data_IF_562928319903
#
_entry.id   IF_562928319903
#
_cell.length_a   1.000
_cell.length_b   1.000
_cell.length_c   1.000
_cell.angle_alpha   90.00
_cell.angle_beta   90.00
_cell.angle_gamma   90.00
#
_symmetry.space_group_name_H-M   'P 1'
#
loop_
_entity.id
_entity.type
_entity.pdbx_description
1 polymer ?
#
# COMPACT_ATOMS: atom_id res chain seq x y z
N UNK A 1 10.57 40.03 -68.08
CA UNK A 1 10.59 39.17 -69.78
C UNK A 1 9.17 38.55 -68.65
N UNK A 2 8.48 37.62 -70.04
CA UNK A 2 7.74 36.76 -70.69
C UNK A 2 7.63 36.20 -69.07
N UNK A 3 6.08 35.75 -68.40
CA UNK A 3 4.41 35.60 -68.81
C UNK A 3 3.92 34.04 -68.91
N UNK A 4 2.59 34.64 -67.66
CA UNK A 4 1.72 33.83 -67.70
C UNK A 4 1.30 32.47 -68.44
N UNK A 5 0.05 31.63 -67.43
CA UNK A 5 0.17 30.13 -67.23
C UNK A 5 -0.96 29.43 -68.30
N UNK A 6 -1.36 28.22 -68.13
CA UNK A 6 -2.71 27.94 -68.93
C UNK A 6 -2.58 26.28 -68.24
N UNK A 7 -3.50 25.76 -68.22
CA UNK A 7 -4.92 25.55 -68.12
C UNK A 7 -5.69 24.09 -67.75
N UNK A 8 -6.87 23.72 -67.59
CA UNK A 8 -8.26 23.13 -67.56
C UNK A 8 -7.56 21.70 -67.90
N UNK A 9 -8.62 20.37 -67.97
CA UNK A 9 -9.99 20.58 -67.38
C UNK A 9 -10.73 19.00 -66.69
N UNK A 10 -12.00 19.24 -66.23
CA UNK A 10 -12.45 18.36 -65.81
C UNK A 10 -12.91 17.15 -67.21
N UNK A 11 -13.07 15.51 -66.50
CA UNK A 11 -14.51 15.12 -66.84
C UNK A 11 -14.84 13.73 -66.55
N UNK A 12 -16.17 13.61 -66.35
CA UNK A 12 -17.08 12.37 -65.60
C UNK A 12 -16.51 11.18 -65.52
N UNK A 13 -16.96 10.53 -64.54
CA UNK A 13 -17.75 8.39 -64.37
C UNK A 13 -18.41 8.42 -65.55
N UNK A 14 -18.60 6.71 -65.63
CA UNK A 14 -19.22 6.09 -64.80
C UNK A 14 -19.28 4.93 -64.78
N UNK A 15 -20.32 3.66 -64.09
CA UNK A 15 -20.46 2.59 -64.05
C UNK A 15 -19.75 1.22 -65.00
N UNK A 16 -19.77 0.27 -64.48
CA UNK A 16 -20.48 -0.68 -64.40
C UNK A 16 -20.28 -2.17 -63.66
N UNK A 17 -21.29 -2.71 -62.76
CA UNK A 17 -21.82 -4.24 -62.55
C UNK A 17 -20.44 -5.88 -62.24
N UNK A 18 -20.34 -6.07 -61.37
CA UNK A 18 -20.96 -7.11 -60.83
C UNK A 18 -20.97 -8.30 -61.60
N UNK A 19 -20.36 -9.46 -61.30
CA UNK A 19 -20.82 -11.14 -60.87
C UNK A 19 -20.11 -11.66 -60.10
N UNK A 20 -21.02 -12.58 -59.28
CA UNK A 20 -20.22 -14.10 -58.39
C UNK A 20 -21.21 -15.13 -59.42
N UNK A 21 -20.18 -16.27 -58.81
CA UNK A 21 -20.42 -17.40 -58.89
C UNK A 21 -19.75 -18.73 -58.36
N UNK A 22 -20.52 -19.14 -57.41
CA UNK A 22 -19.95 -20.46 -56.86
C UNK A 22 -20.14 -22.07 -57.55
N UNK A 23 -18.98 -23.08 -56.91
CA UNK A 23 -19.23 -24.33 -56.81
C UNK A 23 -18.32 -24.95 -55.81
N UNK A 24 -18.77 -26.28 -54.92
CA UNK A 24 -18.66 -26.64 -54.15
C UNK A 24 -17.24 -28.03 -53.89
N UNK A 25 -16.89 -28.36 -52.93
CA UNK A 25 -15.45 -29.69 -52.79
C UNK A 25 -16.37 -30.55 -52.00
N UNK A 26 -15.65 -31.72 -51.97
CA UNK A 26 -14.66 -32.17 -50.63
C UNK A 26 -13.67 -33.26 -51.50
N UNK A 27 -12.90 -34.23 -50.21
CA UNK A 27 -12.92 -34.05 -49.23
C UNK A 27 -11.77 -34.52 -48.12
N UNK A 28 -12.28 -34.22 -47.02
CA UNK A 28 -11.58 -34.77 -45.36
C UNK A 28 -10.10 -35.62 -45.49
N UNK A 29 -9.35 -35.10 -44.86
CA UNK A 29 -8.09 -35.46 -43.79
C UNK A 29 -7.34 -35.11 -42.93
N UNK A 30 -7.40 -35.06 -41.74
CA UNK A 30 -7.39 -34.67 -40.23
C UNK A 30 -6.12 -34.20 -39.75
N UNK A 31 -5.77 -33.56 -38.57
CA UNK A 31 -4.63 -33.23 -37.48
C UNK A 31 -3.59 -32.12 -38.18
N UNK A 32 -3.66 -30.80 -37.88
CA UNK A 32 -3.17 -30.84 -36.10
C UNK A 32 -3.38 -29.31 -35.50
N UNK A 33 -2.98 -29.15 -34.84
CA UNK A 33 -3.51 -27.95 -34.17
C UNK A 33 -2.52 -26.62 -34.03
N UNK A 34 -2.22 -26.03 -34.75
CA UNK A 34 -1.52 -24.83 -34.64
C UNK A 34 -1.98 -23.23 -33.93
N UNK A 35 -2.48 -23.18 -32.73
CA UNK A 35 -2.65 -22.29 -32.19
C UNK A 35 -1.84 -21.04 -32.36
N UNK A 36 -1.43 -19.74 -33.42
CA UNK A 36 -0.87 -18.75 -33.32
C UNK A 36 -0.88 -17.84 -32.66
N UNK A 37 -0.57 -17.78 -31.13
CA UNK A 37 -0.79 -16.51 -30.61
C UNK A 37 -0.29 -14.98 -31.03
N UNK A 38 -1.62 -14.54 -31.63
CA UNK A 38 -1.11 -13.00 -32.31
C UNK A 38 -1.21 -12.13 -31.63
N UNK A 39 -0.06 -11.66 -31.24
CA UNK A 39 0.48 -10.72 -30.15
C UNK A 39 0.81 -9.52 -31.14
N UNK A 40 -0.62 -8.98 -31.60
CA UNK A 40 -0.61 -7.51 -32.40
C UNK A 40 -1.29 -6.47 -31.13
N UNK A 41 -0.13 -6.16 -30.74
CA UNK A 41 -0.29 -4.61 -29.66
C UNK A 41 0.64 -3.92 -30.76
N UNK A 42 -0.44 -3.54 -31.84
CA UNK A 42 -0.19 -2.20 -31.90
C UNK A 42 -0.42 -1.04 -31.35
N UNK A 43 0.73 -0.95 -30.50
CA UNK A 43 1.46 0.71 -30.34
C UNK A 43 1.15 1.81 -31.50
N UNK A 44 -0.24 2.19 -31.75
CA UNK A 44 -0.43 3.11 -33.03
C UNK A 44 0.04 4.64 -32.38
N UNK A 45 0.80 4.89 -31.53
CA UNK A 45 1.67 6.19 -30.95
C UNK A 45 0.26 7.02 -30.85
N UNK A 46 -1.07 6.69 -30.50
CA UNK A 46 -1.85 8.10 -30.56
C UNK A 46 -2.25 8.51 -28.91
N UNK A 47 -2.00 9.47 -28.29
CA UNK A 47 -1.77 10.15 -27.74
C UNK A 47 -3.13 10.28 -27.00
N UNK A 48 -3.58 9.35 -26.05
CA UNK A 48 -4.50 8.32 -25.77
C UNK A 48 -5.03 10.10 -25.14
N UNK A 49 -6.49 10.12 -25.06
CA UNK A 49 -7.10 11.25 -24.06
C UNK A 49 -7.06 11.58 -23.04
N UNK A 50 -6.78 12.83 -21.97
CA UNK A 50 -6.58 12.47 -20.51
C UNK A 50 -7.93 12.29 -19.75
N UNK A 51 -7.77 11.63 -18.70
CA UNK A 51 -8.43 11.11 -17.63
C UNK A 51 -8.99 12.53 -16.80
N UNK A 52 -9.75 12.88 -16.74
CA UNK A 52 -10.69 13.86 -15.92
C UNK A 52 -10.80 13.00 -14.63
N UNK A 53 -10.28 14.02 -13.44
CA UNK A 53 -10.59 13.21 -11.66
C UNK A 53 -9.35 13.27 -11.10
N UNK A 54 -9.44 13.00 -10.07
CA UNK A 54 -8.14 12.78 -9.25
C UNK A 54 -7.81 10.74 -8.90
N UNK A 55 -6.69 10.42 -8.06
CA UNK A 55 -6.52 9.04 -8.33
C UNK A 55 -6.22 8.81 -6.27
N UNK A 56 -6.64 8.11 -5.56
CA UNK A 56 -6.23 7.51 -4.63
C UNK A 56 -5.18 6.49 -4.79
N UNK A 57 -3.87 6.91 -4.07
CA UNK A 57 -3.11 5.90 -5.06
C UNK A 57 -2.65 4.41 -3.28
N UNK A 58 -3.70 4.53 -2.05
CA UNK A 58 -3.48 4.09 -1.07
C UNK A 58 -4.53 3.99 -0.11
N UNK A 59 -5.61 2.83 -0.41
CA UNK A 59 -6.50 2.36 0.80
C UNK A 59 -6.63 1.29 1.40
N UNK A 60 -6.38 0.69 2.35
CA UNK A 60 -7.22 -0.59 3.17
C UNK A 60 -8.62 -0.16 2.93
N UNK A 61 -9.34 -0.84 2.16
CA UNK A 61 -10.47 -0.61 1.96
C UNK A 61 -11.35 -2.42 3.31
N UNK A 62 -10.92 -2.98 3.30
CA UNK A 62 -10.93 -4.68 3.95
C UNK A 62 -10.23 -4.54 5.45
N UNK A 63 -9.56 -3.68 5.73
CA UNK A 63 -9.28 -3.49 6.87
C UNK A 63 -9.65 -4.36 8.15
N UNK A 64 -11.05 -4.93 8.02
CA UNK A 64 -11.25 -5.65 9.10
C UNK A 64 -11.10 -7.44 9.18
N UNK A 65 -10.55 -7.62 8.27
CA UNK A 65 -10.15 -8.83 7.98
C UNK A 65 -8.39 -8.61 7.93
N UNK A 66 -7.91 -7.86 8.07
CA UNK A 66 -6.03 -7.60 8.74
C UNK A 66 -6.31 -8.23 10.46
N UNK A 67 -4.75 -8.40 10.24
CA UNK A 67 -4.42 -9.00 11.65
C UNK A 67 -5.65 -10.03 12.46
N UNK A 68 -5.43 -11.25 11.58
CA UNK A 68 -6.50 -12.91 11.66
C UNK A 68 -8.02 -12.01 11.99
N UNK A 69 -8.31 -10.69 11.71
CA UNK A 69 -9.79 -10.36 11.56
C UNK A 69 -10.17 -10.43 13.26
N UNK A 70 -9.61 -9.94 13.98
CA UNK A 70 -9.71 -9.59 15.49
C UNK A 70 -9.10 -8.41 15.63
N UNK A 71 -8.72 -7.23 15.08
CA UNK A 71 -7.75 -6.18 15.78
C UNK A 71 -9.02 -5.26 15.47
N UNK A 72 -9.59 -4.73 14.15
CA UNK A 72 -11.07 -3.92 13.68
C UNK A 72 -12.26 -3.99 14.18
N UNK A 73 -12.64 -2.84 14.86
CA UNK A 73 -14.05 -2.80 14.91
C UNK A 73 -14.86 -2.15 13.52
N UNK A 74 -15.29 -2.67 12.85
CA UNK A 74 -16.80 -1.97 11.77
C UNK A 74 -16.66 -3.23 10.74
N UNK A 75 -17.26 -2.41 9.44
CA UNK A 75 -17.21 -3.15 8.77
C UNK A 75 -16.87 -2.44 7.32
N UNK A 76 -16.02 -2.78 6.18
CA UNK A 76 -16.14 -1.98 5.03
C UNK A 76 -17.34 -1.52 4.22
N UNK A 77 -18.58 -2.77 4.00
CA UNK A 77 -20.11 -2.84 3.09
C UNK A 77 -21.02 -2.83 4.19
N UNK A 78 -21.98 -2.44 3.95
CA UNK A 78 -23.43 -2.44 3.97
C UNK A 78 -24.08 -1.46 5.15
N UNK A 79 -25.42 -0.93 5.46
CA UNK A 79 -26.14 -0.07 6.05
C UNK A 79 -24.92 0.42 7.41
N UNK A 80 -24.82 1.60 7.13
CA UNK A 80 -23.86 2.22 8.00
C UNK A 80 -24.15 2.15 9.56
N UNK A 81 -25.50 1.69 10.35
CA UNK A 81 -26.14 1.34 10.99
C UNK A 81 -25.58 0.17 11.71
N UNK A 82 -24.95 -0.56 11.09
CA UNK A 82 -24.02 -1.63 11.05
C UNK A 82 -22.57 -1.93 10.81
N UNK A 83 -22.29 -1.59 9.77
CA UNK A 83 -21.24 -1.39 9.43
C UNK A 83 -20.27 -0.11 10.11
N UNK A 84 -20.84 0.92 10.73
CA UNK A 84 -20.07 1.68 11.33
C UNK A 84 -20.99 1.96 12.94
N UNK A 85 -21.52 0.82 13.38
CA UNK A 85 -22.12 0.76 14.74
C UNK A 85 -20.95 1.35 16.09
N UNK A 86 -21.66 1.44 17.17
CA UNK A 86 -20.85 1.84 18.18
C UNK A 86 -20.38 0.33 19.00
N UNK A 87 -19.00 0.21 19.28
CA UNK A 87 -18.56 -0.40 20.17
C UNK A 87 -18.91 -0.92 21.37
N UNK A 88 -18.19 -1.52 22.19
CA UNK A 88 -18.53 -2.24 23.80
C UNK A 88 -17.37 -1.28 24.37
N UNK A 89 -16.19 -0.33 23.64
CA UNK A 89 -15.32 -0.12 24.07
C UNK A 89 -13.90 -0.53 25.31
N UNK A 90 -13.99 -1.58 24.55
CA UNK A 90 -12.76 -2.66 25.12
C UNK A 90 -12.89 -3.61 26.32
N UNK A 91 -14.40 -4.13 26.40
CA UNK A 91 -14.63 -5.49 27.04
C UNK A 91 -13.87 -6.45 26.87
N UNK A 92 -13.91 -7.33 27.44
CA UNK A 92 -13.13 -9.13 27.12
C UNK A 92 -13.87 -10.05 26.39
N UNK A 93 -13.29 -10.09 25.32
CA UNK A 93 -13.36 -9.94 23.88
C UNK A 93 -13.44 -9.41 23.09
N UNK A 94 -13.23 -7.94 23.10
CA UNK A 94 -13.36 -6.78 22.23
C UNK A 94 -11.82 -6.54 21.32
N UNK A 95 -12.61 -6.02 20.05
CA UNK A 95 -11.31 -5.76 19.29
C UNK A 95 -10.24 -4.59 19.62
N UNK A 96 -9.17 -4.71 19.22
CA UNK A 96 -7.74 -3.90 19.54
C UNK A 96 -6.74 -4.12 21.24
N UNK A 97 -7.30 -5.30 21.62
CA UNK A 97 -7.02 -5.30 23.13
C UNK A 97 -5.80 -6.72 22.99
N UNK A 98 -5.04 -6.35 23.69
CA UNK A 98 -4.44 -7.60 23.62
C UNK A 98 -4.21 -8.65 24.57
N UNK A 99 -3.46 -9.60 24.54
CA UNK A 99 -3.66 -10.91 25.14
C UNK A 99 -2.65 -10.67 26.36
N UNK A 100 -2.96 -11.05 27.87
CA UNK A 100 -2.58 -10.77 29.00
C UNK A 100 -0.50 -11.38 28.97
N UNK A 101 -0.49 -11.95 27.71
CA UNK A 101 1.41 -12.36 28.51
C UNK A 101 1.90 -11.96 26.67
N UNK A 102 2.44 -11.27 26.53
CA UNK A 102 2.71 -11.14 25.31
C UNK A 102 4.49 -10.85 25.49
N UNK A 103 5.25 -11.71 26.38
CA UNK A 103 6.43 -12.24 26.23
C UNK A 103 6.67 -13.36 25.44
N UNK A 104 5.78 -14.22 25.26
CA UNK A 104 5.21 -15.59 23.78
C UNK A 104 5.42 -15.09 22.65
N UNK A 105 5.56 -13.11 22.27
CA UNK A 105 5.94 -12.75 21.51
C UNK A 105 7.91 -12.79 21.02
N UNK A 106 8.50 -12.89 22.14
CA UNK A 106 9.98 -13.02 22.27
C UNK A 106 10.51 -14.26 21.85
N UNK A 107 9.92 -15.60 21.67
CA UNK A 107 10.22 -17.21 21.93
C UNK A 107 11.82 -17.35 21.28
N UNK A 108 12.21 -16.54 20.00
CA UNK A 108 13.52 -16.81 19.43
C UNK A 108 14.70 -16.60 20.20
N UNK A 109 14.17 -15.66 21.05
CA UNK A 109 16.03 -14.78 22.00
C UNK A 109 15.63 -15.74 23.37
N UNK A 110 17.23 -15.63 23.65
CA UNK A 110 17.90 -16.27 24.81
C UNK A 110 17.17 -15.57 26.07
N UNK A 111 17.04 -15.78 27.26
CA UNK A 111 16.47 -15.30 28.44
C UNK A 111 17.70 -13.94 28.43
N UNK A 112 19.38 -14.55 28.93
CA UNK A 112 19.95 -13.60 29.22
C UNK A 112 19.93 -12.24 28.40
N UNK A 113 20.16 -12.24 26.81
CA UNK A 113 20.07 -11.51 26.15
C UNK A 113 18.54 -10.15 26.22
N UNK A 114 17.01 -11.09 26.74
CA UNK A 114 16.14 -10.33 26.40
C UNK A 114 16.03 -9.91 28.19
N UNK A 115 16.81 -10.27 29.05
CA UNK A 115 16.87 -10.09 30.44
C UNK A 115 17.56 -8.77 30.76
N UNK A 116 18.89 -8.69 29.90
CA UNK A 116 19.84 -7.37 29.71
C UNK A 116 18.99 -6.41 28.71
N UNK A 117 18.58 -6.55 27.65
CA UNK A 117 17.87 -6.27 26.70
C UNK A 117 16.78 -4.87 27.27
N UNK A 118 16.18 -5.94 27.99
CA UNK A 118 14.91 -5.21 28.86
C UNK A 118 15.08 -4.27 29.75
N UNK A 119 16.30 -4.68 30.95
CA UNK A 119 17.35 -3.27 31.36
C UNK A 119 17.37 -1.93 30.98
N UNK A 120 17.27 -1.85 29.76
CA UNK A 120 17.54 -0.90 29.10
C UNK A 120 16.46 -0.32 27.82
N UNK A 121 15.75 -0.95 27.72
CA UNK A 121 14.74 -1.04 26.87
C UNK A 121 13.62 -0.77 27.57
N UNK A 122 13.13 0.22 27.91
CA UNK A 122 11.64 0.76 28.54
C UNK A 122 10.34 0.27 28.20
N UNK A 123 10.17 -0.11 26.73
CA UNK A 123 9.07 -0.79 26.25
C UNK A 123 8.84 -2.37 26.24
N UNK A 124 10.15 -2.94 26.14
CA UNK A 124 10.50 -4.25 26.39
C UNK A 124 10.24 -4.06 27.71
N UNK A 125 10.91 -3.89 28.95
CA UNK A 125 10.84 -4.16 30.13
C UNK A 125 9.51 -3.84 30.35
N UNK A 126 8.67 -3.08 29.88
CA UNK A 126 7.08 -3.46 30.03
C UNK A 126 6.41 -3.74 29.77
N UNK A 127 6.99 -4.62 28.19
CA UNK A 127 5.63 -5.89 27.67
C UNK A 127 6.36 -7.27 28.67
N UNK A 128 7.58 -7.26 29.51
CA UNK A 128 7.93 -8.36 30.12
C UNK A 128 7.47 -8.03 30.99
N UNK A 129 6.86 -7.02 32.01
CA UNK A 129 6.27 -6.93 33.01
C UNK A 129 4.87 -6.74 33.97
N UNK A 130 4.71 -5.76 32.86
CA UNK A 130 3.05 -5.17 32.21
C UNK A 130 2.09 -6.56 32.17
N UNK A 131 1.45 -7.13 32.43
CA UNK A 131 0.54 -7.95 31.37
C UNK A 131 -0.44 -7.26 30.48
N UNK A 132 -0.66 -7.92 29.65
CA UNK A 132 -1.28 -7.56 28.18
C UNK A 132 -2.46 -6.13 29.06
N UNK A 133 -3.38 -6.22 29.39
CA UNK A 133 -4.26 -5.07 29.76
C UNK A 133 -2.93 -4.07 30.14
N UNK A 134 -2.10 -4.03 30.92
CA UNK A 134 -0.93 -2.65 31.17
C UNK A 134 -0.27 -2.23 29.57
N UNK A 135 0.09 -3.19 28.99
CA UNK A 135 0.58 -2.96 27.18
C UNK A 135 -0.36 -2.32 26.39
N UNK A 136 -1.93 -2.75 26.61
CA UNK A 136 -2.79 -2.29 25.62
C UNK A 136 -2.58 -0.48 26.22
N UNK A 137 -2.66 -0.30 27.29
CA UNK A 137 -2.69 1.49 27.29
C UNK A 137 -1.36 2.00 27.14
N UNK A 138 -0.26 1.33 27.17
CA UNK A 138 1.06 1.66 26.25
C UNK A 138 0.88 1.89 25.01
N UNK A 139 0.44 1.15 24.53
CA UNK A 139 0.39 1.21 23.42
C UNK A 139 -0.74 2.13 22.89
N UNK A 140 -1.64 2.27 23.36
CA UNK A 140 -2.42 3.28 23.21
C UNK A 140 -2.46 4.83 23.39
N UNK A 141 -0.73 4.65 24.30
CA UNK A 141 -0.41 5.94 24.31
C UNK A 141 0.68 6.70 23.39
N UNK A 142 0.96 5.77 22.54
CA UNK A 142 1.79 6.07 21.09
C UNK A 142 1.59 7.30 20.30
N UNK A 143 2.14 7.78 19.94
CA UNK A 143 1.53 9.06 18.91
C UNK A 143 0.68 8.19 17.73
N UNK A 144 -0.24 8.60 17.66
CA UNK A 144 -1.10 8.52 16.65
C UNK A 144 -1.89 7.21 17.48
N UNK A 145 -2.12 6.79 18.28
CA UNK A 145 -3.39 5.91 18.74
C UNK A 145 -4.05 6.40 19.91
N UNK A 146 -3.61 7.68 20.32
CA UNK A 146 -4.21 8.52 21.56
C UNK A 146 -5.30 7.97 22.26
N UNK A 147 -5.36 6.54 22.81
CA UNK A 147 -6.59 5.86 23.31
C UNK A 147 -6.93 4.84 22.28
N UNK A 148 -6.68 4.61 21.45
CA UNK A 148 -7.90 3.36 20.45
C UNK A 148 -7.48 2.19 20.86
N UNK A 149 -6.61 1.85 21.32
CA UNK A 149 -6.28 0.27 22.10
C UNK A 149 -6.62 0.03 23.40
N UNK A 150 -6.94 -1.07 23.72
CA UNK A 150 -7.12 -1.68 25.24
C UNK A 150 -8.47 -1.11 25.77
N UNK A 151 -8.65 -0.06 26.82
CA UNK A 151 -10.15 0.41 27.15
C UNK A 151 -10.26 2.25 26.35
N UNK A 152 -11.60 1.86 25.71
CA UNK A 152 -11.20 3.01 24.38
C UNK A 152 -13.08 3.81 24.77
N UNK A 153 -13.52 3.51 26.25
CA UNK A 153 -14.92 3.74 26.62
C UNK A 153 -14.89 5.73 26.14
N UNK A 154 -14.49 6.07 25.96
CA UNK A 154 -14.83 7.66 25.48
C UNK A 154 -14.80 7.78 23.90
N UNK A 155 -14.23 6.87 23.08
CA UNK A 155 -14.20 6.51 21.82
C UNK A 155 -14.89 5.37 21.06
N UNK A 156 -16.07 5.01 21.47
CA UNK A 156 -16.96 3.79 21.04
C UNK A 156 -17.97 4.64 20.00
N UNK A 157 -18.27 5.55 19.82
CA UNK A 157 -19.45 5.82 19.42
C UNK A 157 -19.36 6.29 17.69
N UNK A 158 -19.60 5.19 17.10
CA UNK A 158 -19.95 5.27 15.30
C UNK A 158 -21.38 6.15 15.07
N UNK A 159 -22.13 5.83 14.01
CA UNK A 159 -22.82 5.99 13.52
C UNK A 159 -23.97 6.14 14.50
N UNK A 160 -24.87 7.38 13.79
CA UNK A 160 -25.10 8.31 13.27
C UNK A 160 -24.08 9.38 13.97
N UNK A 161 -23.95 10.01 15.28
CA UNK A 161 -22.92 10.65 15.22
C UNK A 161 -21.16 10.87 15.20
N UNK A 162 -21.11 10.23 15.03
CA UNK A 162 -19.32 10.06 14.97
C UNK A 162 -18.78 10.53 15.82
N UNK A 163 -19.22 10.54 17.26
CA UNK A 163 -18.78 11.18 18.25
C UNK A 163 -17.28 10.22 18.73
N UNK A 164 -17.03 8.89 18.91
CA UNK A 164 -16.20 8.34 18.91
C UNK A 164 -15.17 7.95 17.53
N UNK A 165 -15.91 7.55 16.63
CA UNK A 165 -14.69 6.88 15.81
C UNK A 165 -16.14 7.39 14.05
N UNK A 166 -15.67 7.93 12.68
CA UNK A 166 -13.73 7.00 12.65
C UNK A 166 -13.29 8.57 12.78
N UNK A 167 -12.08 8.82 13.23
CA UNK A 167 -11.27 9.80 13.59
C UNK A 167 -9.82 9.58 13.20
N UNK A 168 -8.73 10.24 12.97
CA UNK A 168 -7.54 10.21 12.38
C UNK A 168 -6.90 9.55 13.24
N UNK A 169 -7.24 9.44 14.68
CA UNK A 169 -6.54 9.03 15.41
C UNK A 169 -6.80 7.43 16.08
N UNK A 170 -8.09 7.25 15.23
CA UNK A 170 -8.18 5.66 15.57
C UNK A 170 -6.69 4.83 15.33
N UNK A 171 -7.01 2.96 16.00
CA UNK A 171 -6.12 2.23 14.80
C UNK A 171 -6.30 1.21 15.04
N UNK A 172 -7.93 0.76 15.44
CA UNK A 172 -8.57 0.15 15.88
C UNK A 172 -9.68 -0.32 15.54
N UNK A 173 -10.24 0.87 14.89
CA UNK A 173 -11.53 1.24 14.31
C UNK A 173 -11.60 0.95 12.42
N UNK A 174 -12.33 0.51 11.86
CA UNK A 174 -12.36 0.63 10.28
C UNK A 174 -12.53 2.37 10.14
N UNK A 175 -11.88 2.45 9.03
CA UNK A 175 -11.37 3.79 8.06
C UNK A 175 -12.06 3.84 7.01
N UNK A 176 -12.17 2.82 6.20
CA UNK A 176 -13.32 3.12 4.78
C UNK A 176 -14.70 2.19 5.03
N UNK A 177 -15.64 2.64 3.91
CA UNK A 177 -16.82 2.62 4.28
C UNK A 177 -17.46 3.08 2.55
N UNK A 178 -18.09 1.55 1.92
CA UNK A 178 -18.78 1.75 0.93
C UNK A 178 -18.95 2.58 0.40
N UNK A 179 -19.50 3.49 1.30
CA UNK A 179 -20.82 4.95 0.95
C UNK A 179 -20.10 6.27 1.13
N UNK A 180 -18.45 6.31 1.55
CA UNK A 180 -17.63 7.03 2.03
C UNK A 180 -16.98 6.94 0.16
N UNK A 181 -16.58 5.96 -0.13
CA UNK A 181 -15.97 5.50 -1.40
C UNK A 181 -16.95 6.04 -2.13
N UNK A 182 -18.37 5.48 -2.26
CA UNK A 182 -18.84 5.95 -3.78
C UNK A 182 -19.25 7.59 -3.33
N UNK A 183 -19.37 8.17 -2.19
CA UNK A 183 -19.26 9.62 -2.23
C UNK A 183 -18.07 10.52 -2.77
N UNK A 184 -17.04 9.80 -2.53
CA UNK A 184 -15.85 10.12 -2.96
C UNK A 184 -15.75 10.13 -4.66
N UNK A 185 -16.21 8.97 -5.30
CA UNK A 185 -16.38 8.77 -6.52
C UNK A 185 -17.32 9.88 -7.49
N UNK A 186 -18.37 9.31 -6.71
CA UNK A 186 -19.02 10.68 -7.30
C UNK A 186 -19.17 12.20 -7.28
N UNK A 187 -17.69 12.44 -6.36
CA UNK A 187 -17.14 13.62 -5.73
C UNK A 187 -16.26 13.95 -6.86
N UNK A 188 -15.31 12.77 -7.62
CA UNK A 188 -14.35 12.95 -9.17
C UNK A 188 -13.50 12.07 -8.55
N UNK A 189 -13.42 10.68 -7.68
CA UNK A 189 -12.16 10.03 -7.25
C UNK A 189 -12.51 8.88 -8.69
N UNK A 190 -11.18 8.35 -9.72
CA UNK A 190 -11.48 7.38 -10.88
C UNK A 190 -10.51 6.69 -11.03
N UNK A 191 -9.36 6.70 -9.78
CA UNK A 191 -8.70 5.44 -9.77
C UNK A 191 -8.38 5.43 -8.36
N UNK A 192 -8.61 3.97 -7.46
CA UNK A 192 -8.23 3.59 -6.50
C UNK A 192 -7.55 2.35 -5.68
N UNK A 193 -6.24 2.37 -5.71
CA UNK A 193 -5.32 1.17 -5.09
C UNK A 193 -5.55 0.98 -3.77
N UNK A 194 -6.48 -0.27 -4.09
CA UNK A 194 -7.04 -0.79 -2.36
C UNK A 194 -5.85 -2.07 -2.37
N UNK A 195 -5.16 -1.48 -1.03
CA UNK A 195 -4.07 -2.62 -0.07
C UNK A 195 -4.62 -3.55 0.25
N UNK A 196 -4.34 -4.96 0.55
CA UNK A 196 -4.66 -5.88 1.48
C UNK A 196 -3.68 -5.83 2.63
N UNK A 197 -3.63 -5.72 3.37
CA UNK A 197 -3.23 -5.26 4.46
C UNK A 197 -2.72 -6.61 5.69
N UNK A 198 -1.27 -7.06 6.07
CA UNK A 198 -1.80 -7.57 7.41
C UNK A 198 0.12 -7.23 8.12
N UNK A 199 -0.06 -8.01 9.55
CA UNK A 199 0.79 -8.17 10.39
C UNK A 199 0.74 -8.84 11.44
N UNK A 200 1.29 -9.77 11.41
CA UNK A 200 1.78 -11.59 11.90
C UNK A 200 1.94 -10.99 13.78
N UNK A 201 2.20 -10.10 13.84
CA UNK A 201 2.68 -9.70 15.47
C UNK A 201 1.94 -9.03 16.13
N UNK A 202 0.92 -8.69 15.21
CA UNK A 202 -0.68 -7.47 15.70
C UNK A 202 -1.73 -9.00 15.80
N UNK A 203 -1.47 -9.80 14.98
CA UNK A 203 -2.38 -10.61 14.71
C UNK A 203 -2.00 -11.67 16.44
N UNK A 204 -1.12 -12.10 16.78
CA UNK A 204 -0.15 -12.37 17.67
C UNK A 204 -0.63 -12.19 19.21
N UNK A 205 -0.63 -10.42 19.49
CA UNK A 205 -1.05 -9.78 20.29
C UNK A 205 -2.13 -9.89 20.81
N UNK A 206 -3.23 -10.11 19.82
CA UNK A 206 -4.55 -10.21 20.31
C UNK A 206 -4.65 -12.05 21.00
N UNK A 207 -5.71 -12.10 21.86
CA UNK A 207 -5.95 -13.07 22.63
C UNK A 207 -6.77 -13.55 21.44
N UNK A 208 -6.28 -15.66 21.47
CA UNK A 208 -6.88 -16.16 20.21
C UNK A 208 -8.17 -16.41 20.15
N UNK A 209 -9.17 -16.33 21.09
CA UNK A 209 -10.10 -16.30 21.37
C UNK A 209 -10.95 -14.83 20.33
N UNK A 210 -10.16 -13.85 20.03
CA UNK A 210 -10.80 -12.68 19.67
C UNK A 210 -10.48 -13.14 17.89
N UNK A 211 -9.69 -13.98 17.29
CA UNK A 211 -9.20 -14.11 16.07
C UNK A 211 -9.95 -15.23 15.10
N UNK A 212 -10.37 -14.16 14.11
CA UNK A 212 -10.86 -15.33 13.09
C UNK A 212 -10.01 -16.04 12.31
N UNK A 213 -8.95 -16.09 12.45
CA UNK A 213 -7.87 -16.32 11.80
C UNK A 213 -6.07 -16.99 12.80
N UNK A 214 -6.72 -17.64 13.50
CA UNK A 214 -5.80 -17.83 14.84
C UNK A 214 -4.25 -18.08 14.46
N UNK A 215 -4.11 -18.40 13.35
CA UNK A 215 -2.76 -19.24 12.66
C UNK A 215 -1.96 -17.78 12.40
N UNK A 216 -2.55 -16.55 12.25
CA UNK A 216 -1.97 -15.37 11.99
C UNK A 216 -0.50 -15.84 10.64
N UNK A 217 -1.23 -16.00 9.63
CA UNK A 217 -0.70 -16.24 8.77
C UNK A 217 -0.92 -14.86 7.60
N UNK A 218 -0.02 -13.89 7.42
CA UNK A 218 -0.73 -12.71 6.73
C UNK A 218 -0.91 -12.55 5.05
N UNK A 219 -0.65 -14.14 4.93
CA UNK A 219 -1.45 -14.65 3.23
C UNK A 219 -2.48 -14.93 3.28
N UNK A 220 -2.97 -15.35 4.70
CA UNK A 220 -4.66 -15.88 4.90
C UNK A 220 -5.18 -14.36 4.74
N UNK A 221 -4.63 -13.49 5.22
CA UNK A 221 -5.81 -12.13 5.54
C UNK A 221 -5.86 -11.58 4.44
N UNK A 222 -4.98 -11.92 3.60
CA UNK A 222 -4.46 -11.05 2.51
C UNK A 222 -5.50 -11.70 1.10
N UNK A 223 -5.20 -12.87 1.28
CA UNK A 223 -6.33 -13.58 0.42
C UNK A 223 -7.77 -14.01 0.78
N UNK A 224 -7.91 -13.05 1.74
CA UNK A 224 -9.54 -12.98 2.47
C UNK A 224 -9.87 -11.89 2.03
N UNK A 225 -9.18 -10.40 2.18
CA UNK A 225 -9.19 -9.04 1.47
C UNK A 225 -9.05 -9.55 0.10
N UNK A 226 -8.13 -9.66 -0.71
CA UNK A 226 -8.22 -10.10 -2.44
C UNK A 226 -9.86 -10.48 -2.56
N UNK A 227 -10.65 -11.31 -1.79
CA UNK A 227 -11.38 -12.02 -2.53
C UNK A 227 -12.87 -11.17 -2.12
N UNK A 228 -12.59 -10.24 -1.08
CA UNK A 228 -13.69 -8.98 -1.04
C UNK A 228 -13.25 -8.13 -1.54
N UNK A 229 -12.49 -7.62 -1.93
CA UNK A 229 -12.29 -6.62 -2.88
C UNK A 229 -13.25 -7.22 -4.64
N UNK A 230 -12.64 -8.66 -4.87
CA UNK A 230 -13.45 -8.90 -6.29
C UNK A 230 -15.16 -9.38 -5.63
N UNK A 231 -15.55 -9.55 -4.58
CA UNK A 231 -16.69 -9.68 -4.40
C UNK A 231 -17.35 -8.16 -4.60
N UNK A 232 -16.77 -7.25 -3.76
CA UNK A 232 -17.41 -6.10 -3.86
C UNK A 232 -17.41 -5.00 -5.30
N UNK A 233 -16.65 -5.39 -6.23
CA UNK A 233 -16.66 -5.15 -6.82
C UNK A 233 -17.75 -5.80 -8.48
N UNK A 234 -17.68 -7.41 -7.99
CA UNK A 234 -18.71 -8.12 -8.63
C UNK A 234 -20.25 -7.94 -7.84
N UNK A 235 -20.23 -6.90 -6.68
CA UNK A 235 -21.51 -6.86 -6.79
C UNK A 235 -21.98 -5.44 -6.81
N UNK A 236 -21.41 -4.16 -7.00
CA UNK A 236 -21.67 -2.94 -7.17
C UNK A 236 -21.43 -2.56 -9.27
N UNK A 237 -22.39 -2.00 -9.67
CA UNK A 237 -21.64 -1.45 -10.99
C UNK A 237 -21.17 -0.17 -10.97
N UNK A 238 -21.13 0.56 -10.10
CA UNK A 238 -20.36 1.67 -10.15
C UNK A 238 -18.60 1.84 -10.25
N UNK A 239 -17.98 0.20 -9.71
CA UNK A 239 -16.52 -0.25 -9.63
C UNK A 239 -16.23 -1.49 -10.03
N UNK A 240 -15.31 -1.46 -10.99
CA UNK A 240 -14.78 -2.30 -11.18
C UNK A 240 -13.36 -2.62 -11.05
N UNK A 241 -12.66 -3.86 -11.07
CA UNK A 241 -11.07 -4.11 -10.92
C UNK A 241 -10.59 -3.82 -12.03
N UNK A 242 -9.56 -3.07 -11.87
CA UNK A 242 -8.74 -2.96 -13.28
C UNK A 242 -7.25 -3.59 -13.16
N UNK A 243 -7.21 -4.82 -14.35
CA UNK A 243 -6.16 -5.85 -14.28
C UNK A 243 -4.80 -4.71 -15.84
N UNK A 244 -5.00 -3.95 -15.93
CA UNK A 244 -3.98 -3.10 -17.03
C UNK A 244 -4.52 -1.67 -17.07
N UNK A 245 -3.64 -0.50 -17.59
CA UNK A 245 -3.86 0.51 -18.04
C UNK A 245 -5.32 0.64 -18.37
N UNK A 246 -5.61 -0.50 -19.47
CA UNK A 246 -6.42 -0.10 -20.69
C UNK A 246 -7.60 -0.60 -20.18
N UNK A 247 -7.75 -1.46 -19.13
CA UNK A 247 -8.64 -1.55 -18.26
C UNK A 247 -9.17 -0.16 -17.27
N UNK A 248 -8.17 0.78 -16.52
CA UNK A 248 -8.23 1.58 -16.03
C UNK A 248 -8.75 2.79 -17.05
N UNK A 249 -8.40 2.72 -17.88
CA UNK A 249 -8.99 3.83 -18.80
C UNK A 249 -10.35 3.76 -19.66
N UNK A 250 -10.29 2.40 -19.98
CA UNK A 250 -11.91 1.63 -19.99
C UNK A 250 -12.75 2.07 -19.15
N UNK A 251 -12.67 1.48 -18.09
CA UNK A 251 -13.29 1.65 -16.38
C UNK A 251 -14.02 2.93 -16.43
N UNK A 252 -12.82 3.77 -16.42
CA UNK A 252 -13.01 5.38 -15.98
C UNK A 252 -14.14 6.16 -17.26
N UNK A 253 -13.57 5.47 -18.73
CA UNK A 253 -14.14 6.01 -19.61
C UNK A 253 -15.80 5.90 -19.67
N UNK A 254 -16.14 4.68 -19.06
CA UNK A 254 -17.28 3.87 -18.59
C UNK A 254 -18.49 4.57 -17.71
N UNK A 255 -17.76 5.76 -17.09
CA UNK A 255 -17.98 6.37 -15.85
C UNK A 255 -17.71 5.41 -14.51
N UNK A 256 -17.16 4.38 -14.10
CA UNK A 256 -16.67 4.15 -12.98
C UNK A 256 -15.65 4.36 -12.02
N UNK A 257 -15.62 3.79 -11.10
CA UNK A 257 -14.78 3.66 -10.25
C UNK A 257 -13.41 2.54 -10.84
N UNK A 258 -12.39 2.83 -11.24
CA UNK A 258 -11.43 1.60 -11.45
C UNK A 258 -10.57 1.59 -9.79
N UNK A 259 -10.36 0.15 -9.82
CA UNK A 259 -10.07 -0.24 -8.61
C UNK A 259 -8.77 -1.62 -9.18
N UNK A 260 -7.71 -0.79 -8.47
CA UNK A 260 -5.75 -1.41 -8.26
C UNK A 260 -5.85 -2.57 -7.16
N UNK A 261 -5.53 -3.57 -7.57
CA UNK A 261 -5.56 -4.15 -6.31
C UNK A 261 -3.82 -4.29 -6.23
N UNK A 262 -3.63 -4.22 -4.31
CA UNK A 262 -2.11 -4.05 -3.64
C UNK A 262 -2.05 -5.01 -2.85
N UNK A 263 -1.02 -5.23 -2.28
CA UNK A 263 -0.48 -5.93 -0.75
C UNK A 263 0.46 -5.50 -0.03
N UNK A 264 0.08 -4.90 1.01
CA UNK A 264 1.21 -4.40 2.12
C UNK A 264 1.24 -5.47 3.25
N UNK A 265 2.33 -6.60 3.48
CA UNK A 265 2.61 -7.31 4.58
C UNK A 265 4.22 -7.28 4.69
N UNK A 266 4.55 -7.81 6.09
CA UNK A 266 5.74 -8.05 6.27
C UNK A 266 5.87 -9.13 5.95
N UNK A 267 5.47 -10.29 6.36
CA UNK A 267 5.67 -11.85 5.58
C UNK A 267 5.11 -12.01 4.19
N UNK A 268 5.16 -11.47 3.22
CA UNK A 268 4.55 -11.67 2.30
C UNK A 268 5.17 -13.30 1.54
N UNK A 269 4.53 -13.75 1.05
CA UNK A 269 4.62 -15.16 0.58
C UNK A 269 5.73 -16.10 1.85
N UNK A 270 5.65 -15.90 2.67
CA UNK A 270 6.76 -16.88 4.14
C UNK A 270 7.59 -17.50 3.36
N UNK A 271 7.43 -19.02 4.24
CA UNK A 271 8.62 -19.40 3.63
C UNK A 271 8.12 -20.43 2.11
N UNK A 272 7.25 -19.78 1.26
CA UNK A 272 6.78 -20.58 0.18
C UNK A 272 7.74 -19.83 -0.66
N UNK A 273 7.15 -21.13 -2.14
CA UNK A 273 7.71 -21.02 -3.56
C UNK A 273 7.27 -19.28 -4.23
N UNK A 274 8.06 -18.80 -4.06
CA UNK A 274 7.54 -16.82 -4.61
C UNK A 274 7.11 -17.15 -5.81
N UNK A 275 7.41 -17.63 -6.42
CA UNK A 275 6.72 -17.89 -8.25
C UNK A 275 4.97 -17.89 -8.12
N UNK A 276 4.91 -19.03 -7.13
CA UNK A 276 4.12 -20.07 -7.39
C UNK A 276 2.88 -19.06 -6.35
N UNK A 277 3.42 -17.95 -5.28
CA UNK A 277 2.35 -17.24 -4.55
C UNK A 277 2.26 -16.29 -5.02
N UNK A 278 3.07 -15.31 -6.05
CA UNK A 278 3.37 -14.25 -7.15
C UNK A 278 2.11 -14.67 -8.46
N UNK A 279 2.30 -16.04 -8.54
CA UNK A 279 1.16 -16.19 -9.85
C UNK A 279 -0.39 -16.44 -9.19
N UNK A 280 -0.81 -16.62 -7.64
CA UNK A 280 -1.32 -17.33 -6.71
C UNK A 280 -2.03 -15.39 -6.85
N UNK A 281 -1.39 -14.85 -6.32
CA UNK A 281 -2.07 -13.19 -6.09
C UNK A 281 -1.81 -12.03 -7.19
N UNK A 282 -1.36 -12.48 -8.39
CA UNK A 282 -1.93 -11.83 -9.99
C UNK A 282 -3.19 -12.08 -10.30
N UNK A 283 -3.11 -13.58 -10.29
CA UNK A 283 -4.52 -14.34 -10.64
C UNK A 283 -5.60 -13.79 -9.45
N UNK A 284 -5.59 -13.56 -7.91
CA UNK A 284 -6.53 -12.74 -7.95
C UNK A 284 -6.73 -11.53 -8.37
N UNK A 285 -5.88 -10.86 -9.04
CA UNK A 285 -6.03 -9.65 -9.93
C UNK A 285 -4.98 -8.56 -8.82
N UNK A 286 -4.30 -9.08 -8.20
CA UNK A 286 -2.80 -8.12 -7.39
C UNK A 286 -1.84 -7.25 -9.02
N UNK A 287 -1.75 -6.29 -8.60
CA UNK A 287 -1.14 -5.68 -9.72
C UNK A 287 0.18 -4.13 -9.36
N UNK A 288 0.31 -4.74 -7.74
CA UNK A 288 1.49 -3.65 -7.46
C UNK A 288 1.34 -4.56 -6.04
N UNK A 289 2.65 -4.68 -5.30
CA UNK A 289 2.46 -5.12 -3.88
C UNK A 289 4.00 -4.37 -2.88
N UNK A 290 4.02 -4.24 -2.10
CA UNK A 290 5.54 -3.63 -1.34
C UNK A 290 5.77 -4.78 -0.55
N UNK A 291 7.48 -5.18 -1.26
CA UNK A 291 7.82 -6.26 -1.20
C UNK A 291 8.39 -6.56 0.43
N UNK A 292 8.24 -5.44 0.73
CA UNK A 292 8.79 -5.40 2.90
C UNK A 292 7.68 -4.20 3.15
N UNK A 293 7.22 -4.44 4.68
CA UNK A 293 6.34 -3.47 5.10
C UNK A 293 6.65 -2.52 6.57
N UNK A 294 6.79 -3.58 7.46
CA UNK A 294 7.41 -3.39 8.97
C UNK A 294 8.38 -3.57 9.44
N UNK A 295 8.93 -4.88 8.58
CA UNK A 295 9.68 -5.67 8.78
C UNK A 295 10.64 -6.20 7.85
N UNK A 296 12.42 -6.15 8.10
CA UNK A 296 13.08 -6.83 6.70
C UNK A 296 12.19 -8.39 6.83
N UNK A 297 12.84 -8.51 5.46
CA UNK A 297 12.08 -9.91 5.39
C UNK A 297 12.90 -10.82 4.17
N UNK A 298 12.82 -12.24 3.74
CA UNK A 298 13.99 -12.60 2.54
C UNK A 298 14.10 -11.51 0.84
N UNK A 299 13.54 -10.51 0.88
CA UNK A 299 13.24 -9.65 -0.41
C UNK A 299 14.42 -8.94 0.05
N UNK A 300 13.97 -8.14 0.88
CA UNK A 300 14.79 -6.86 1.49
C UNK A 300 14.67 -5.87 3.09
N UNK A 301 15.24 -4.96 3.09
CA UNK A 301 14.88 -4.19 4.19
C UNK A 301 14.14 -3.31 4.23
N UNK A 302 13.42 -3.09 5.48
CA UNK A 302 11.71 -1.80 5.94
C UNK A 302 12.28 -0.93 6.82
N UNK A 303 12.21 0.31 5.88
CA UNK A 303 12.77 1.47 6.61
C UNK A 303 12.17 1.55 8.01
N UNK A 304 13.01 1.52 9.64
CA UNK A 304 12.89 1.21 10.61
C UNK A 304 12.00 2.84 11.15
N UNK A 305 11.21 2.77 11.74
CA UNK A 305 9.97 3.42 12.11
C UNK A 305 8.96 2.98 13.32
N UNK A 306 8.60 3.51 14.09
CA UNK A 306 7.73 3.17 15.30
C UNK A 306 8.44 2.10 16.37
N UNK A 307 8.66 2.33 17.69
CA UNK A 307 9.71 1.53 18.62
C UNK A 307 8.85 0.23 18.74
N UNK A 308 7.65 -0.41 18.39
CA UNK A 308 7.06 -1.27 18.28
C UNK A 308 7.28 -2.23 17.06
N UNK A 309 7.82 -1.94 16.04
CA UNK A 309 7.92 -2.57 15.05
C UNK A 309 9.90 -2.90 14.96
N UNK A 310 10.50 -2.40 16.01
CA UNK A 310 11.58 -2.41 16.66
C UNK A 310 11.52 -3.85 17.13
N UNK A 311 10.59 -3.56 18.04
CA UNK A 311 10.67 -4.94 18.88
C UNK A 311 10.23 -5.78 18.54
N UNK A 312 9.42 -6.21 17.28
CA UNK A 312 8.82 -7.28 16.22
C UNK A 312 10.05 -7.86 15.85
N UNK A 313 10.44 -6.94 15.17
CA UNK A 313 12.14 -7.73 14.36
C UNK A 313 13.04 -8.19 15.41
N UNK A 314 12.93 -7.65 16.49
CA UNK A 314 13.93 -7.88 17.48
C UNK A 314 13.44 -9.53 17.98
N UNK A 315 12.11 -9.50 18.12
CA UNK A 315 11.49 -10.77 18.78
C UNK A 315 11.68 -12.11 17.57
N UNK A 316 11.71 -11.80 16.42
CA UNK A 316 11.99 -12.83 15.40
C UNK A 316 13.72 -12.93 15.28
N UNK A 317 14.71 -12.02 15.34
CA UNK A 317 16.16 -12.10 14.96
C UNK A 317 16.88 -12.08 15.98
N UNK A 318 16.74 -11.77 17.26
CA UNK A 318 17.15 -10.86 18.18
C UNK A 318 18.39 -10.22 18.10
N UNK A 319 18.36 -8.94 16.68
CA UNK A 319 18.96 -8.38 17.04
C UNK A 319 19.69 -7.07 17.55
N UNK A 320 20.53 -6.93 18.02
CA UNK A 320 20.89 -5.52 19.16
C UNK A 320 21.82 -5.06 18.21
N UNK A 321 21.86 -4.13 17.43
CA UNK A 321 22.73 -2.90 16.96
C UNK A 321 23.18 -1.82 17.81
N UNK A 322 24.43 -1.14 17.89
CA UNK A 322 24.95 0.04 18.30
C UNK A 322 25.57 0.91 17.86
N UNK A 323 25.54 1.18 16.47
CA UNK A 323 25.71 2.29 15.38
C UNK A 323 25.03 3.17 15.22
N UNK A 324 23.44 3.08 15.69
CA UNK A 324 22.96 4.15 15.84
C UNK A 324 21.45 3.62 17.02
N UNK A 325 21.68 4.89 17.75
CA UNK A 325 20.08 4.43 18.43
C UNK A 325 18.89 5.19 17.98
N UNK A 326 17.91 3.74 17.24
CA UNK A 326 16.79 4.59 17.31
C UNK A 326 15.86 3.81 18.13
N UNK A 327 15.93 2.62 18.76
CA UNK A 327 15.03 2.24 20.11
C UNK A 327 15.59 2.77 21.30
N UNK A 328 16.48 3.06 21.53
CA UNK A 328 17.00 3.93 22.72
C UNK A 328 17.73 5.56 21.75
N UNK A 329 18.50 6.02 23.17
CA UNK A 329 19.69 6.82 22.76
C UNK A 329 20.91 6.11 22.36
N UNK A 330 21.28 4.88 22.51
CA UNK A 330 22.23 4.15 22.48
C UNK A 330 22.08 2.80 21.71
N UNK A 331 20.95 2.38 21.27
CA UNK A 331 20.79 1.16 20.83
C UNK A 331 19.63 0.90 20.20
N UNK A 332 19.73 0.09 18.71
CA UNK A 332 18.56 -0.09 17.65
C UNK A 332 18.60 -1.67 17.84
N UNK A 333 16.81 -1.93 17.64
CA UNK A 333 16.54 -3.00 17.75
C UNK A 333 16.25 -3.80 16.36
N UNK A 334 15.85 -4.99 16.01
CA UNK A 334 15.78 -5.80 15.38
C UNK A 334 16.48 -5.74 14.13
N UNK A 335 16.97 -4.05 13.81
CA UNK A 335 17.12 -3.37 12.20
C UNK A 335 18.83 -3.31 12.33
N UNK A 336 19.32 -3.99 11.08
CA UNK A 336 20.85 -3.58 10.85
C UNK A 336 21.09 -2.25 10.43
N UNK A 337 21.76 -1.18 11.44
CA UNK A 337 22.08 -0.06 10.66
C UNK A 337 23.55 0.85 10.61
N UNK A 338 23.40 2.01 9.70
CA UNK A 338 24.64 2.52 9.83
C UNK A 338 24.43 3.44 10.75
N UNK A 339 25.89 4.32 11.07
CA UNK A 339 26.22 5.64 12.19
C UNK A 339 25.14 6.52 11.48
N UNK A 340 24.19 6.71 10.62
CA UNK A 340 23.08 7.89 10.44
C UNK A 340 22.12 7.27 10.61
N UNK A 341 21.59 6.16 11.13
CA UNK A 341 20.10 5.48 11.62
C UNK A 341 19.79 5.25 10.13
N UNK A 342 20.49 4.39 9.77
CA UNK A 342 19.46 4.21 7.97
C UNK A 342 20.20 2.43 7.86
N UNK A 343 18.92 1.92 7.68
CA UNK A 343 18.82 0.60 7.51
C UNK A 343 19.89 -0.05 5.99
N UNK A 344 20.79 -0.93 6.60
CA UNK A 344 22.08 -0.95 5.41
C UNK A 344 21.38 -2.38 4.46
N UNK A 345 20.34 -3.03 5.34
CA UNK A 345 19.44 -4.05 4.29
C UNK A 345 18.77 -3.58 3.14
N UNK A 346 19.63 -4.06 1.55
CA UNK A 346 19.09 -3.67 0.23
C UNK A 346 18.49 -4.43 -0.20
N UNK A 347 18.42 -4.51 -1.47
CA UNK A 347 17.77 -5.87 -2.33
C UNK A 347 18.22 -6.85 -1.69
N UNK A 348 18.06 -8.15 -1.91
CA UNK A 348 18.34 -9.49 -1.89
C UNK A 348 18.19 -10.21 -3.47
N UNK A 349 19.16 -10.84 -3.81
CA UNK A 349 18.91 -11.89 -4.99
C UNK A 349 17.34 -12.63 -5.24
N UNK A 350 16.91 -13.16 -4.17
CA UNK A 350 15.42 -13.14 -4.46
C UNK A 350 14.96 -12.05 -4.54
N UNK A 351 14.65 -10.83 -3.56
CA UNK A 351 13.79 -9.86 -4.07
C UNK A 351 14.34 -9.30 -5.16
N UNK A 352 15.23 -9.17 -5.81
CA UNK A 352 15.53 -8.79 -7.30
C UNK A 352 15.13 -9.62 -8.20
N UNK A 353 15.11 -10.91 -7.75
CA UNK A 353 14.21 -11.89 -8.91
C UNK A 353 12.29 -11.55 -8.64
N UNK A 354 12.10 -11.30 -7.18
CA UNK A 354 10.87 -10.80 -7.71
C UNK A 354 10.44 -9.63 -8.35
N UNK A 355 11.01 -8.34 -7.94
CA UNK A 355 11.36 -7.28 -8.66
C UNK A 355 11.05 -7.29 -10.42
N UNK A 356 12.35 -8.32 -10.53
CA UNK A 356 12.24 -8.50 -12.61
C UNK A 356 10.59 -9.43 -12.77
N UNK A 357 10.48 -9.95 -12.13
CA UNK A 357 9.30 -11.13 -12.52
C UNK A 357 8.09 -9.88 -12.33
N UNK A 358 7.85 -9.23 -11.52
CA UNK A 358 6.86 -7.90 -11.32
C UNK A 358 6.84 -7.33 -12.67
N UNK A 359 7.86 -6.65 -13.18
CA UNK A 359 8.46 -5.60 -14.17
C UNK A 359 7.95 -6.58 -15.34
N UNK A 360 8.32 -7.70 -15.11
CA UNK A 360 7.74 -8.59 -16.46
C UNK A 360 6.70 -9.22 -17.16
N UNK A 361 5.84 -8.96 -15.61
CA UNK A 361 4.66 -8.84 -15.57
C UNK A 361 3.39 -7.45 -15.79
N UNK A 362 4.12 -6.40 -16.06
CA UNK A 362 3.75 -5.27 -16.02
C UNK A 362 2.99 -4.74 -14.77
N UNK A 363 3.41 -5.38 -13.81
CA UNK A 363 3.05 -4.67 -12.56
C UNK A 363 3.81 -3.61 -11.80
N UNK A 364 2.99 -2.77 -10.98
CA UNK A 364 3.55 -1.47 -10.64
C UNK A 364 4.67 -1.52 -9.31
N UNK A 365 5.57 -1.05 -9.36
CA UNK A 365 6.91 -1.18 -8.28
C UNK A 365 6.45 -0.33 -7.31
N UNK A 366 5.83 -1.18 -5.88
CA UNK A 366 5.84 0.56 -4.43
C UNK A 366 7.60 0.13 -3.95
N UNK A 367 7.60 1.45 -3.61
CA UNK A 367 8.90 2.03 -3.08
C UNK A 367 8.34 2.64 -1.55
N UNK A 368 7.16 2.54 -1.17
CA UNK A 368 6.65 2.81 0.14
C UNK A 368 7.33 1.67 0.99
N UNK A 369 7.25 1.98 2.27
CA UNK A 369 7.87 1.43 3.54
C UNK A 369 9.82 0.75 3.17
N UNK A 370 10.24 0.84 1.36
CA UNK A 370 11.63 0.62 2.04
C UNK A 370 12.55 1.35 2.61
N UNK A 371 13.67 0.55 2.55
CA UNK A 371 14.86 1.22 3.41
C UNK A 371 15.02 2.45 2.31
N UNK A 372 16.33 3.23 2.56
CA UNK A 372 16.85 3.58 1.50
C UNK A 372 18.01 3.26 0.77
N UNK A 373 18.06 2.21 1.55
CA UNK A 373 18.96 1.15 0.65
C UNK A 373 18.13 0.11 -0.11
N UNK A 374 17.53 -0.27 0.06
CA UNK A 374 16.47 -0.91 -0.73
C UNK A 374 15.78 0.17 -1.95
N UNK A 375 15.91 0.95 -1.58
CA UNK A 375 14.86 2.22 -2.60
C UNK A 375 15.85 2.08 -3.77
N UNK A 376 17.29 2.61 -3.41
CA UNK A 376 18.47 2.77 -4.52
C UNK A 376 18.52 1.22 -4.86
N UNK A 377 18.47 0.41 -4.41
CA UNK A 377 18.92 -0.84 -5.11
C UNK A 377 17.52 -1.51 -6.62
N UNK A 378 16.44 -1.02 -5.71
CA UNK A 378 15.23 -1.15 -6.46
C UNK A 378 15.50 -0.27 -8.15
N UNK A 379 15.91 1.10 -7.72
CA UNK A 379 16.10 1.96 -8.82
C UNK A 379 17.29 1.86 -9.44
N UNK A 380 18.30 0.88 -9.28
CA UNK A 380 19.28 0.69 -9.62
C UNK A 380 18.39 -0.64 -11.36
N UNK A 381 17.80 -1.37 -10.50
CA UNK A 381 17.44 -2.50 -11.23
C UNK A 381 16.02 -2.07 -12.01
N UNK A 382 15.35 -0.84 -11.92
CA UNK A 382 14.51 0.16 -12.74
C UNK A 382 15.15 0.52 -13.82
N UNK A 383 16.52 1.58 -13.59
CA UNK A 383 17.56 1.86 -14.92
C UNK A 383 17.86 0.66 -16.03
N UNK A 384 18.33 -0.59 -15.28
CA UNK A 384 18.65 -1.68 -16.22
C UNK A 384 17.54 -2.11 -17.03
N UNK A 385 16.14 -1.52 -16.52
CA UNK A 385 14.60 -2.33 -17.03
C UNK A 385 14.16 -1.18 -18.32
N UNK A 386 15.32 -0.32 -18.63
CA UNK A 386 14.81 1.03 -19.42
C UNK A 386 13.83 1.98 -19.01
N UNK A 387 14.07 2.45 -17.08
CA UNK A 387 13.65 3.27 -16.65
C UNK A 387 12.44 2.72 -16.24
N UNK A 388 12.46 1.42 -16.05
CA UNK A 388 10.78 0.68 -15.60
C UNK A 388 10.25 1.62 -14.46
N UNK A 389 8.77 2.31 -14.60
CA UNK A 389 8.31 3.14 -13.28
C UNK A 389 8.43 2.70 -12.24
N UNK A 390 9.00 3.47 -11.04
CA UNK A 390 8.96 3.09 -9.42
C UNK A 390 7.69 4.13 -9.00
N UNK A 391 7.10 4.19 -8.08
CA UNK A 391 6.27 4.82 -7.55
C UNK A 391 6.11 4.08 -6.09
N UNK A 392 5.65 5.23 -5.05
CA UNK A 392 5.10 5.72 -3.93
C UNK A 392 4.40 5.81 -3.76
N UNK A 393 3.26 4.94 -3.34
CA UNK A 393 1.63 4.62 -3.07
C UNK A 393 1.63 5.57 -1.35
N UNK A 394 2.09 5.87 -0.78
CA UNK A 394 2.31 6.58 0.46
C UNK A 394 3.46 7.38 0.98
N UNK A 395 3.64 8.94 1.12
CA UNK A 395 5.27 9.42 0.87
C UNK A 395 4.87 10.52 1.81
N UNK A 396 5.56 11.09 2.78
CA UNK A 396 5.92 12.01 3.24
C UNK A 396 7.19 12.86 2.90
N UNK A 397 7.44 13.85 1.82
CA UNK A 397 8.34 14.32 1.42
C UNK A 397 9.52 15.31 3.16
N UNK A 398 10.18 14.72 3.28
CA UNK A 398 11.13 14.58 4.19
C UNK A 398 11.63 16.24 4.72
N UNK A 399 11.70 17.00 3.72
CA UNK A 399 11.97 18.16 3.77
C UNK A 399 10.46 19.02 4.75
N UNK A 400 10.20 18.35 4.22
CA UNK A 400 9.04 19.26 4.46
C UNK A 400 8.19 18.58 6.30
N UNK A 401 8.83 17.90 6.70
CA UNK A 401 8.25 16.96 7.73
C UNK A 401 9.47 18.28 8.78
N UNK A 402 8.55 17.74 10.17
CA UNK A 402 9.09 18.20 11.39
C UNK A 402 10.50 17.70 11.86
N UNK A 403 11.26 18.18 12.39
CA UNK A 403 12.65 17.70 12.96
C UNK A 403 12.54 16.64 13.70
N UNK A 404 12.12 16.19 14.39
CA UNK A 404 11.63 14.61 14.61
C UNK A 404 11.54 13.57 13.90
N UNK A 405 10.37 14.05 13.32
CA UNK A 405 9.68 13.22 11.70
C UNK A 405 10.69 12.84 10.84
N UNK A 406 11.02 14.22 10.88
CA UNK A 406 12.35 14.09 9.70
C UNK A 406 13.47 13.12 9.52
N UNK A 407 13.76 12.70 11.04
CA UNK A 407 14.96 11.61 11.10
C UNK A 407 14.37 10.22 10.93
N UNK A 408 13.11 10.01 10.31
CA UNK A 408 12.83 8.18 10.30
C UNK A 408 13.20 8.41 9.12
N UNK A 409 13.60 6.84 8.25
CA UNK A 409 14.14 6.61 7.31
C UNK A 409 12.58 6.38 6.75
N UNK A 410 11.65 6.50 7.25
CA UNK A 410 10.40 6.37 6.42
C UNK A 410 9.52 7.62 5.52
N UNK A 411 10.45 8.69 6.30
CA UNK A 411 9.87 9.95 5.20
C UNK A 411 10.68 9.86 3.60
N UNK A 412 10.31 10.39 2.68
CA UNK A 412 11.17 10.38 1.55
C UNK A 412 11.83 11.55 0.90
N UNK A 413 12.86 11.34 1.18
CA UNK A 413 13.73 12.72 0.47
C UNK A 413 13.92 13.19 -0.60
N UNK A 414 13.96 14.41 -0.91
CA UNK A 414 13.91 15.08 -2.55
C UNK A 414 14.62 13.94 -3.75
N UNK A 415 15.62 13.17 -3.21
CA UNK A 415 16.81 12.51 -3.93
C UNK A 415 15.93 10.89 -3.76
N UNK A 416 14.97 10.38 -3.66
CA UNK A 416 14.22 9.26 -3.85
C UNK A 416 13.40 9.69 -4.56
N UNK A 417 12.63 11.35 -4.45
CA UNK A 417 11.33 11.82 -5.50
C UNK A 417 12.26 12.22 -6.66
N UNK A 418 13.72 12.18 -6.96
CA UNK A 418 14.18 12.31 -8.55
C UNK A 418 14.25 10.93 -8.83
N UNK A 419 14.42 10.49 -8.16
CA UNK A 419 14.58 8.70 -8.85
C UNK A 419 12.98 8.41 -9.38
N UNK A 420 12.30 8.52 -8.48
CA UNK A 420 10.46 8.37 -9.21
C UNK A 420 10.34 9.18 -10.24
N UNK A 421 10.99 10.19 -10.01
CA UNK A 421 10.42 11.37 -11.85
C UNK A 421 11.38 10.83 -12.69
N UNK A 422 13.09 10.34 -12.33
CA UNK A 422 13.35 9.71 -13.77
C UNK A 422 12.86 8.55 -14.05
N UNK A 423 12.39 7.53 -13.27
CA UNK A 423 11.43 6.41 -13.62
C UNK A 423 10.06 6.89 -14.57
N UNK A 424 9.79 8.37 -14.73
CA UNK A 424 8.81 8.57 -15.31
C UNK A 424 7.17 7.97 -14.06
N UNK A 425 7.74 7.82 -12.68
CA UNK A 425 6.79 7.04 -11.90
C UNK A 425 6.08 8.28 -10.82
N UNK A 426 5.34 8.16 -10.15
CA UNK A 426 4.33 8.51 -9.38
C UNK A 426 4.51 8.64 -7.64
N UNK A 427 4.41 9.70 -6.89
CA UNK A 427 4.13 9.72 -5.51
C UNK A 427 2.33 10.35 -5.27
N UNK A 428 2.41 9.16 -4.15
CA UNK A 428 0.87 8.93 -3.31
C UNK A 428 1.75 9.47 -2.03
N UNK A 429 0.58 11.37 -1.85
CA UNK A 429 0.87 11.97 -0.57
C UNK A 429 -0.06 11.36 0.52
N UNK A 430 0.28 10.89 1.69
CA UNK A 430 0.06 10.42 2.57
C UNK A 430 -1.33 11.50 3.61
N UNK A 431 -2.94 10.90 3.64
CA UNK A 431 -3.80 11.96 4.02
C UNK A 431 -3.52 11.83 5.54
N UNK A 432 -2.94 11.55 6.84
CA UNK A 432 -2.37 11.10 7.78
C UNK A 432 -1.96 12.33 8.62
N UNK A 433 -1.88 12.62 9.96
CA UNK A 433 -2.34 13.73 10.91
C UNK A 433 -0.98 14.55 11.12
N UNK A 434 -0.33 13.70 10.12
CA UNK A 434 1.70 14.48 10.58
C UNK A 434 1.82 15.86 10.85
N UNK A 435 1.96 16.36 11.35
CA UNK A 435 2.83 18.15 11.07
C UNK A 435 3.79 18.19 10.13
N UNK A 436 3.27 18.89 9.14
CA UNK A 436 4.36 19.32 7.71
C UNK A 436 5.05 20.99 8.51
N UNK A 437 5.96 21.58 7.99
CA UNK A 437 6.27 22.85 7.72
C UNK A 437 5.36 23.72 6.82
N UNK A 438 5.67 25.05 7.01
CA UNK A 438 4.84 26.09 6.31
C UNK A 438 5.65 26.28 4.45
N UNK A 439 5.00 25.56 3.58
CA UNK A 439 5.88 26.02 2.58
C UNK A 439 4.71 27.75 2.18
N UNK A 440 6.08 28.31 1.50
CA UNK A 440 5.90 29.73 1.14
C UNK A 440 5.89 29.79 -0.01
N UNK A 441 5.46 28.96 -1.17
CA UNK A 441 4.66 28.92 -2.60
C UNK A 441 3.57 28.26 -2.23
N UNK A 442 3.05 28.06 -1.19
CA UNK A 442 1.30 27.48 -1.23
C UNK A 442 0.18 28.52 -0.89
N UNK A 443 -0.75 28.23 -1.46
CA UNK A 443 -1.88 29.79 -1.28
C UNK A 443 -2.47 29.01 -0.01
N UNK A 444 -2.25 27.96 0.90
CA UNK A 444 -2.70 27.46 1.49
C UNK A 444 -1.87 27.54 2.94
N UNK A 445 -2.07 28.46 3.87
CA UNK A 445 -1.34 29.00 5.09
C UNK A 445 -1.71 27.59 6.28
N UNK A 446 -0.65 27.01 6.45
CA UNK A 446 -0.65 26.22 7.10
C UNK A 446 -0.84 26.25 8.69
N UNK A 447 -2.09 26.75 8.82
CA UNK A 447 -2.23 27.39 10.28
C UNK A 447 -3.00 26.07 11.45
N UNK A 448 -2.96 25.03 10.82
CA UNK A 448 -3.94 23.90 11.26
C UNK A 448 -3.02 22.33 11.45
N UNK A 449 -1.73 22.01 11.46
CA UNK A 449 -0.83 21.36 11.53
C UNK A 449 -1.64 19.50 11.48
N UNK A 450 -1.37 18.43 10.67
CA UNK A 450 -1.85 17.50 10.84
C UNK A 450 -3.91 17.69 9.92
N UNK A 451 -3.89 18.37 8.75
CA UNK A 451 -5.15 18.86 8.49
C UNK A 451 -4.81 18.55 7.38
N UNK A 452 -5.70 18.85 6.20
CA UNK A 452 -5.86 19.01 4.97
C UNK A 452 -5.19 19.87 4.90
N UNK A 453 -4.98 20.93 5.42
CA UNK A 453 -4.14 22.16 5.54
C UNK A 453 -2.50 21.97 5.10
N UNK A 454 -2.31 21.16 5.95
CA UNK A 454 -0.63 20.09 5.64
C UNK A 454 -1.01 19.70 4.41
N UNK A 455 -1.63 18.84 4.71
CA UNK A 455 -1.80 17.94 2.98
C UNK A 455 -1.91 18.98 1.77
N UNK A 456 -2.65 19.85 1.27
CA UNK A 456 -2.29 21.21 0.62
C UNK A 456 -1.20 21.81 0.60
N UNK A 457 -0.06 21.92 1.64
CA UNK A 457 1.31 22.15 1.75
C UNK A 457 1.78 21.06 1.50
N UNK A 458 1.96 19.86 1.26
CA UNK A 458 2.64 19.21 0.96
C UNK A 458 2.61 18.89 -0.97
N UNK A 459 1.35 19.21 -1.02
CA UNK A 459 0.96 19.01 -2.59
C UNK A 459 1.40 20.16 -3.57
N UNK A 460 1.33 21.59 -2.66
CA UNK A 460 2.17 22.70 -3.45
C UNK A 460 3.65 22.52 -3.27
N UNK A 461 4.30 22.10 -2.16
CA UNK A 461 5.38 21.40 -2.53
C UNK A 461 5.94 20.59 -3.55
N UNK A 462 5.43 19.55 -3.17
CA UNK A 462 5.21 17.97 -4.35
C UNK A 462 5.68 19.07 -6.05
N UNK A 463 4.66 19.65 -6.13
CA UNK A 463 4.22 20.57 -7.67
C UNK A 463 4.54 21.56 -8.01
N UNK A 464 5.04 22.31 -6.81
CA UNK A 464 5.76 23.73 -7.18
C UNK A 464 7.10 24.01 -6.75
N UNK A 465 7.24 23.27 -5.63
CA UNK A 465 8.33 23.71 -4.93
C UNK A 465 9.82 22.79 -4.77
N UNK A 466 9.68 21.14 -5.51
CA UNK A 466 10.66 20.52 -5.72
C UNK A 466 11.15 20.59 -7.45
N UNK A 467 12.59 21.01 -7.14
CA UNK A 467 13.33 21.39 -8.06
C UNK A 467 14.54 20.01 -8.49
N UNK A 468 13.64 19.05 -8.65
CA UNK A 468 14.34 17.62 -8.79
C UNK A 468 13.77 17.28 -10.34
#
# INVERSE_FOLDING_TARGET
MLASPRLNALVLTPLLCAAALACTPPPSGDDEAGTESGSDESDTGEELPPLEGYADLHLHMFAEEAFGGGWFWGQATGPAEVALAMCDGGAAGDHGRLQDDLSTLFTSCDQQLLDDTAAEVPLLNAIMTLGGAGISELIAAIPGSEGDTGQHLDRPGGTPDFVGWPRWDVIAHQQAWEGWLEEAYQSGLRVTVVSAVSFDWLCRAIPEENRTRPQCDEMDDVRVQLQKANDFAASHDWVEIALSPEDARRIVGEGKLAMVLSIEASHIFGDADWQTSLDEVYDLGVRTLQIVHQLDNRFGGAAPHNTIFHLAMFGENCQVDSDCGLTTQELTLGFDVDGNCRNVRGLSDEGRALIEEMMARGMLIDIAHMSEQLTSDVYDVAVEHDYYPIYASHAHFREMMRPEKAKEEKTTPSWIVQMVRETGGMIGLRTAHEEVNDYQGSAVANNCHGSSRSFANAYDYGSLGLKV
#
